data_IF_643320432005
#
_entry.id   IF_643320432005
#
_cell.length_a   1.000
_cell.length_b   1.000
_cell.length_c   1.000
_cell.angle_alpha   90.00
_cell.angle_beta   90.00
_cell.angle_gamma   90.00
#
_symmetry.space_group_name_H-M   'P 1'
#
loop_
_entity.id
_entity.type
_entity.pdbx_description
1 polymer ?
#
# COMPACT_ATOMS: atom_id res chain seq x y z
N UNK A 1 -29.21 27.38 42.48
CA UNK A 1 -28.12 26.63 41.77
C UNK A 1 -28.44 26.17 40.65
N UNK A 2 -28.41 27.22 40.12
CA UNK A 2 -27.07 27.48 39.18
C UNK A 2 -25.97 26.74 39.25
N UNK A 3 -25.39 25.82 38.01
CA UNK A 3 -24.37 25.67 37.05
C UNK A 3 -24.94 23.83 37.32
N UNK A 4 -24.76 23.47 36.11
CA UNK A 4 -24.62 22.40 35.19
C UNK A 4 -25.87 21.99 33.77
N UNK A 5 -25.25 23.31 32.72
CA UNK A 5 -25.92 23.02 31.86
C UNK A 5 -25.29 23.93 30.83
N UNK A 6 -23.99 24.19 30.78
CA UNK A 6 -23.34 24.63 29.57
C UNK A 6 -22.15 23.56 29.58
N UNK A 7 -21.81 23.83 28.44
CA UNK A 7 -20.64 22.93 27.26
C UNK A 7 -21.32 22.15 26.43
N UNK A 8 -21.10 22.25 25.00
CA UNK A 8 -21.26 21.72 24.04
C UNK A 8 -22.89 21.33 23.12
N UNK A 9 -22.88 23.38 23.15
CA UNK A 9 -23.63 23.37 21.82
C UNK A 9 -22.36 24.74 21.13
N UNK A 10 -21.28 23.95 20.43
CA UNK A 10 -20.97 24.64 19.41
C UNK A 10 -21.56 24.30 17.98
N UNK A 11 -22.53 24.98 17.33
CA UNK A 11 -22.55 24.51 15.67
C UNK A 11 -21.74 24.58 15.01
N UNK A 12 -20.75 24.08 14.54
CA UNK A 12 -19.77 24.32 13.29
C UNK A 12 -20.33 24.90 12.10
N UNK A 13 -20.02 26.35 11.95
CA UNK A 13 -20.12 27.24 11.04
C UNK A 13 -19.48 26.75 9.46
N UNK A 14 -19.76 25.91 8.57
CA UNK A 14 -19.38 24.85 7.21
C UNK A 14 -19.13 26.55 6.44
N UNK A 15 -19.30 28.05 7.00
CA UNK A 15 -18.87 28.75 5.71
C UNK A 15 -17.77 29.43 5.80
N UNK A 16 -17.15 29.35 7.47
CA UNK A 16 -15.55 30.03 7.53
C UNK A 16 -14.83 28.64 6.74
N UNK A 17 -14.98 27.52 6.59
CA UNK A 17 -14.12 26.60 5.69
C UNK A 17 -13.93 26.98 4.26
N UNK A 18 -14.27 27.21 3.93
CA UNK A 18 -15.32 27.67 2.20
C UNK A 18 -14.25 28.79 2.05
N UNK A 19 -13.97 29.81 2.84
CA UNK A 19 -13.19 30.98 2.92
C UNK A 19 -11.52 30.35 2.82
N UNK A 20 -11.32 29.70 3.97
CA UNK A 20 -10.15 29.33 4.19
C UNK A 20 -9.55 29.18 2.92
N UNK A 21 -10.28 28.32 2.25
CA UNK A 21 -10.04 27.44 0.78
C UNK A 21 -9.43 28.19 -0.10
N UNK A 22 -10.04 29.75 -0.24
CA UNK A 22 -10.23 30.41 -1.29
C UNK A 22 -8.62 31.82 -1.66
N UNK A 23 -7.84 31.70 -0.27
CA UNK A 23 -7.24 32.64 -0.22
C UNK A 23 -5.36 32.11 0.17
N UNK A 24 -4.84 31.39 -0.69
CA UNK A 24 -3.33 31.09 -0.61
C UNK A 24 -3.56 30.39 -2.40
N UNK A 25 -2.94 31.39 -2.92
CA UNK A 25 -2.07 31.34 -4.14
C UNK A 25 -1.06 32.19 -4.18
N UNK A 26 0.20 31.51 -4.09
CA UNK A 26 1.30 32.19 -4.64
C UNK A 26 2.31 32.63 -3.23
N UNK A 27 2.86 31.88 -3.24
CA UNK A 27 4.67 32.21 -3.12
C UNK A 27 5.62 31.56 -1.85
N UNK A 28 6.01 30.42 -2.14
CA UNK A 28 7.46 30.04 -1.35
C UNK A 28 7.91 30.00 -0.06
N UNK A 29 7.68 28.50 -0.07
CA UNK A 29 7.99 27.47 1.11
C UNK A 29 7.11 26.29 0.86
N UNK A 30 8.06 25.00 0.30
CA UNK A 30 7.21 23.80 0.12
C UNK A 30 7.17 23.13 1.26
N UNK A 31 5.27 23.15 1.64
CA UNK A 31 4.81 22.64 2.87
C UNK A 31 5.21 21.08 1.97
N UNK A 32 5.66 20.19 3.21
CA UNK A 32 6.50 18.51 3.53
C UNK A 32 4.65 18.30 3.75
N UNK A 33 4.01 18.40 3.17
CA UNK A 33 2.43 17.65 2.84
C UNK A 33 2.77 16.31 2.06
N UNK A 34 3.05 15.09 2.93
CA UNK A 34 3.26 14.03 2.38
C UNK A 34 1.87 13.27 1.56
N UNK A 35 1.51 13.24 0.24
CA UNK A 35 0.11 13.88 -0.85
C UNK A 35 0.01 12.18 -0.32
N UNK A 36 -0.94 12.14 1.19
CA UNK A 36 -1.93 10.94 1.09
C UNK A 36 -2.50 10.02 0.34
N UNK A 37 -2.14 8.73 0.11
CA UNK A 37 -2.60 7.81 -0.98
C UNK A 37 -3.29 6.28 0.13
N UNK A 38 -4.06 6.03 -0.44
CA UNK A 38 -4.73 4.99 -0.19
C UNK A 38 -4.77 3.78 -0.99
N UNK A 39 -4.72 2.20 -1.03
CA UNK A 39 -4.46 0.99 -1.41
C UNK A 39 -5.13 0.08 -1.18
N UNK A 40 -5.68 -0.17 -1.72
CA UNK A 40 -6.13 -1.75 -1.71
C UNK A 40 -5.50 -2.83 -2.44
N UNK A 41 -4.62 -4.03 -1.59
CA UNK A 41 -4.17 -4.93 -1.74
C UNK A 41 -4.99 -6.43 -2.09
N UNK A 42 -4.53 -7.09 -3.09
CA UNK A 42 -5.35 -7.89 -3.68
C UNK A 42 -3.87 -9.26 -3.41
N UNK A 43 -4.46 -10.50 -2.78
CA UNK A 43 -3.40 -11.79 -3.46
C UNK A 43 -4.13 -12.66 -3.78
N UNK A 44 -3.77 -13.17 -5.13
CA UNK A 44 -4.05 -14.00 -5.44
C UNK A 44 -3.53 -15.42 -5.48
N UNK A 45 -3.71 -16.84 -5.89
CA UNK A 45 -2.51 -17.59 -6.02
C UNK A 45 -2.63 -17.90 -7.37
N UNK A 46 -1.37 -18.01 -8.02
CA UNK A 46 -0.96 -18.08 -9.25
C UNK A 46 -0.76 -19.21 -9.66
N UNK A 47 -1.55 -20.78 -9.91
CA UNK A 47 -1.93 -22.04 -10.72
C UNK A 47 -0.36 -22.29 -11.35
N UNK A 48 0.31 -21.42 -11.96
CA UNK A 48 0.79 -21.82 -13.53
C UNK A 48 2.48 -21.81 -12.41
N UNK A 49 2.64 -20.42 -11.73
CA UNK A 49 4.06 -20.29 -11.12
C UNK A 49 3.91 -21.14 -9.60
N UNK A 50 2.60 -21.56 -8.92
CA UNK A 50 2.28 -21.93 -7.47
C UNK A 50 2.70 -20.85 -7.00
N UNK A 51 2.67 -19.74 -6.68
CA UNK A 51 2.80 -18.62 -5.86
C UNK A 51 1.92 -17.59 -5.81
N UNK A 52 1.76 -16.77 -4.78
CA UNK A 52 0.88 -15.87 -4.71
C UNK A 52 1.20 -14.43 -5.61
N UNK A 53 0.26 -13.56 -5.82
CA UNK A 53 0.63 -12.62 -6.87
C UNK A 53 -0.58 -11.65 -6.49
N UNK A 54 0.62 -10.87 -6.19
CA UNK A 54 0.14 -9.22 -5.45
C UNK A 54 -0.87 -8.59 -6.56
N UNK A 55 -1.87 -7.84 -6.60
CA UNK A 55 -2.46 -6.58 -7.07
C UNK A 55 -2.42 -5.17 -6.54
N UNK A 56 -2.67 -4.11 -6.97
CA UNK A 56 -2.40 -3.19 -6.38
C UNK A 56 -3.37 -2.31 -7.17
N UNK A 57 -4.22 -1.91 -6.07
CA UNK A 57 -5.49 -0.45 -6.86
C UNK A 57 -5.02 0.60 -5.83
N UNK A 58 -4.63 1.46 -6.09
CA UNK A 58 -4.66 3.18 -5.29
C UNK A 58 -5.62 3.98 -5.62
N UNK A 59 -6.24 5.13 -4.36
CA UNK A 59 -7.08 6.10 -4.59
C UNK A 59 -6.02 7.01 -3.84
N UNK A 60 -6.33 8.67 -4.39
CA UNK A 60 -5.73 10.04 -3.80
C UNK A 60 -6.82 9.85 -2.69
N UNK A 61 -6.52 11.56 -2.21
CA UNK A 61 -7.30 11.64 -0.97
C UNK A 61 -8.13 11.72 -0.92
N UNK A 62 -9.57 12.23 -2.25
CA UNK A 62 -10.30 12.51 -2.21
C UNK A 62 -11.14 10.82 -2.79
N UNK A 63 -10.58 9.91 -2.39
CA UNK A 63 -11.11 8.45 -2.96
C UNK A 63 -11.41 8.45 -4.52
N UNK A 64 -10.57 9.08 -5.21
CA UNK A 64 -10.79 8.81 -6.77
C UNK A 64 -9.43 7.66 -7.28
N UNK A 65 -9.75 6.88 -8.58
CA UNK A 65 -8.93 6.11 -8.72
C UNK A 65 -7.65 6.91 -8.97
N UNK A 66 -6.11 6.28 -8.90
CA UNK A 66 -4.82 6.92 -8.93
C UNK A 66 -4.59 6.35 -10.27
N UNK A 67 -4.10 7.23 -11.33
CA UNK A 67 -3.62 7.32 -12.70
C UNK A 67 -2.36 6.24 -12.32
N UNK A 68 -2.08 5.15 -13.36
CA UNK A 68 -0.77 4.43 -13.33
C UNK A 68 0.88 5.26 -13.55
N UNK A 69 0.30 6.32 -13.85
CA UNK A 69 2.02 6.65 -13.40
C UNK A 69 2.21 7.40 -12.07
N UNK A 70 1.36 8.17 -11.30
CA UNK A 70 1.23 7.99 -9.68
C UNK A 70 1.40 6.42 -8.82
N UNK A 71 0.57 5.59 -9.45
CA UNK A 71 1.18 4.03 -8.69
C UNK A 71 2.58 4.25 -9.17
N UNK A 72 3.08 4.24 -10.46
CA UNK A 72 4.32 4.23 -10.07
C UNK A 72 5.55 4.92 -9.42
N UNK A 73 5.16 5.75 -8.53
CA UNK A 73 5.99 6.37 -7.56
C UNK A 73 5.45 6.16 -6.46
N UNK A 74 5.24 4.95 -5.86
CA UNK A 74 4.98 4.44 -4.86
C UNK A 74 5.33 3.03 -4.87
N UNK A 75 6.27 2.78 -6.12
CA UNK A 75 6.26 1.59 -6.27
C UNK A 75 8.38 1.60 -6.47
N UNK A 76 8.97 0.71 -5.81
CA UNK A 76 10.06 0.59 -5.90
C UNK A 76 10.67 0.79 -7.56
N UNK A 77 12.07 1.92 -7.95
CA UNK A 77 12.70 2.33 -9.20
C UNK A 77 13.04 0.63 -9.78
N UNK A 78 13.68 -0.12 -9.22
CA UNK A 78 14.57 -1.51 -9.17
C UNK A 78 13.12 -2.60 -9.85
N UNK A 79 12.14 -2.27 -9.48
CA UNK A 79 10.62 -3.07 -9.64
C UNK A 79 10.11 -2.78 -10.46
N UNK A 80 9.68 -1.19 -10.99
CA UNK A 80 8.50 -0.47 -11.65
C UNK A 80 9.05 -1.29 -13.13
N UNK A 81 10.00 -1.36 -13.65
CA UNK A 81 10.28 -1.67 -15.17
C UNK A 81 10.77 -3.09 -15.26
N UNK A 82 10.60 -3.70 -14.13
CA UNK A 82 10.80 -5.57 -14.46
C UNK A 82 9.67 -6.40 -13.98
N UNK A 83 9.26 -6.20 -12.94
CA UNK A 83 8.67 -6.86 -12.15
C UNK A 83 7.09 -6.68 -11.99
N UNK A 84 6.43 -5.38 -12.62
CA UNK A 84 5.43 -4.65 -12.44
C UNK A 84 4.55 -4.42 -13.64
N UNK A 85 3.53 -4.84 -14.08
CA UNK A 85 2.34 -4.66 -15.26
C UNK A 85 1.08 -4.25 -14.68
N UNK A 86 0.36 -3.90 -15.48
CA UNK A 86 -1.60 -3.64 -15.72
C UNK A 86 -1.99 -4.80 -16.38
N UNK A 87 -3.14 -5.13 -15.28
CA UNK A 87 -3.18 -6.60 -16.25
C UNK A 87 -4.61 -6.62 -15.45
N UNK A 88 -5.91 -6.70 -16.20
CA UNK A 88 -6.93 -7.36 -15.47
C UNK A 88 -6.90 -8.42 -14.44
N UNK A 89 -7.39 -7.90 -12.98
CA UNK A 89 -7.91 -8.78 -12.23
C UNK A 89 -8.70 -10.01 -12.96
N UNK A 90 -8.12 -11.98 -12.45
CA UNK A 90 -8.77 -12.63 -12.65
C UNK A 90 -10.23 -13.22 -11.94
N UNK A 91 -10.60 -12.37 -11.13
CA UNK A 91 -11.52 -12.67 -10.38
C UNK A 91 -12.25 -11.35 -9.97
N UNK A 92 -12.03 -9.96 -10.42
CA UNK A 92 -12.54 -8.96 -10.21
C UNK A 92 -12.93 -8.11 -11.48
N UNK A 93 -13.89 -7.18 -11.75
CA UNK A 93 -14.71 -6.66 -12.48
C UNK A 93 -13.38 -5.64 -13.54
N UNK A 94 -13.49 -5.20 -14.38
CA UNK A 94 -12.78 -3.42 -14.56
C UNK A 94 -12.81 -2.60 -13.68
N UNK A 95 -11.72 -1.97 -13.69
CA UNK A 95 -10.98 -1.10 -14.79
C UNK A 95 -9.44 -2.46 -13.89
N UNK A 96 -8.67 -2.49 -14.97
CA UNK A 96 -7.27 -3.17 -14.94
C UNK A 96 -6.16 -2.24 -13.28
N UNK A 97 -6.03 -3.31 -13.06
CA UNK A 97 -4.94 -2.75 -11.59
C UNK A 97 -3.73 -3.36 -11.90
N UNK A 98 -2.82 -2.78 -11.37
CA UNK A 98 -1.70 -2.90 -11.38
C UNK A 98 -1.12 -4.36 -10.24
N UNK A 99 0.05 -5.00 -10.99
CA UNK A 99 0.11 -6.52 -10.94
C UNK A 99 1.40 -6.50 -10.84
N UNK A 100 1.74 -7.55 -9.50
CA UNK A 100 3.79 -7.47 -9.32
C UNK A 100 3.47 -8.92 -10.20
N UNK A 101 4.42 -9.30 -11.31
CA UNK A 101 4.11 -10.85 -12.01
C UNK A 101 5.30 -11.76 -11.02
N UNK A 102 4.38 -12.89 -10.76
CA UNK A 102 4.93 -13.84 -10.12
C UNK A 102 5.96 -14.89 -10.22
N UNK A 103 6.31 -14.59 -11.38
CA UNK A 103 7.74 -15.06 -11.93
C UNK A 103 9.11 -15.80 -11.71
N UNK A 104 9.55 -14.79 -10.59
CA UNK A 104 10.41 -14.55 -10.20
C UNK A 104 10.58 -14.86 -8.70
N UNK A 105 9.23 -14.99 -8.03
CA UNK A 105 8.69 -15.53 -6.53
C UNK A 105 9.10 -16.65 -6.30
N UNK A 106 9.39 -17.57 -6.84
CA UNK A 106 9.56 -18.68 -6.34
C UNK A 106 11.07 -19.19 -5.98
N UNK A 107 11.81 -18.16 -6.87
CA UNK A 107 13.47 -17.90 -6.92
C UNK A 107 13.95 -17.02 -5.44
N UNK A 108 13.16 -15.77 -4.77
CA UNK A 108 13.33 -14.84 -4.48
C UNK A 108 12.66 -15.58 -3.00
N UNK A 109 11.43 -16.33 -3.08
CA UNK A 109 10.85 -16.86 -1.71
C UNK A 109 11.86 -18.20 -1.20
N UNK A 110 12.64 -19.01 -1.82
CA UNK A 110 13.46 -19.94 -1.94
C UNK A 110 14.80 -19.47 -1.43
N UNK A 111 15.16 -18.25 -1.94
CA UNK A 111 16.33 -17.56 -0.94
C UNK A 111 16.34 -17.08 0.34
N UNK A 112 15.10 -16.46 0.50
CA UNK A 112 14.46 -16.17 1.80
C UNK A 112 14.75 -17.41 3.06
N UNK A 113 13.68 -18.36 2.51
CA UNK A 113 13.85 -19.21 3.75
C UNK A 113 15.02 -20.15 4.03
N UNK A 114 16.09 -20.56 2.87
CA UNK A 114 17.41 -20.86 3.05
C UNK A 114 18.33 -19.84 3.79
N UNK A 115 18.21 -18.38 4.04
CA UNK A 115 18.87 -17.47 4.44
C UNK A 115 18.04 -17.67 6.01
N UNK A 116 17.10 -17.43 6.46
CA UNK A 116 16.38 -18.10 7.90
C UNK A 116 16.77 -19.40 8.61
N UNK A 117 16.68 -20.59 7.56
CA UNK A 117 17.29 -21.92 8.20
C UNK A 117 19.11 -22.03 8.63
N UNK A 118 19.61 -21.20 7.64
CA UNK A 118 20.81 -20.93 7.72
C UNK A 118 21.51 -20.52 9.14
N UNK A 119 20.31 -19.25 9.46
CA UNK A 119 20.12 -18.29 10.57
C UNK A 119 19.61 -19.39 11.84
N UNK A 120 19.32 -20.64 11.64
CA UNK A 120 18.49 -21.31 12.76
C UNK A 120 17.21 -21.26 13.05
N UNK A 121 16.54 -20.37 11.93
CA UNK A 121 15.45 -20.24 12.11
C UNK A 121 14.71 -21.49 11.31
N UNK A 122 13.15 -21.92 11.88
CA UNK A 122 12.45 -23.08 11.71
C UNK A 122 10.89 -21.94 11.11
N UNK A 123 11.10 -22.19 9.36
CA UNK A 123 9.94 -21.66 9.01
C UNK A 123 8.63 -22.68 8.56
N UNK A 124 7.47 -22.51 9.19
CA UNK A 124 6.44 -23.84 8.56
C UNK A 124 5.75 -22.60 7.33
N UNK A 125 5.13 -24.00 6.58
CA UNK A 125 4.45 -22.98 5.53
C UNK A 125 3.40 -21.84 5.64
N UNK A 126 2.68 -22.35 6.92
CA UNK A 126 1.94 -21.57 7.25
C UNK A 126 2.32 -19.62 7.57
N UNK A 127 3.81 -19.98 7.08
CA UNK A 127 4.23 -17.99 7.47
C UNK A 127 4.30 -17.69 6.04
N UNK A 128 4.50 -18.46 4.93
CA UNK A 128 4.63 -18.09 3.77
C UNK A 128 4.43 -17.02 2.95
N UNK A 129 3.05 -16.67 3.44
CA UNK A 129 2.45 -15.17 3.00
C UNK A 129 2.83 -14.26 4.10
N UNK A 130 3.29 -14.14 5.44
CA UNK A 130 4.41 -13.36 5.98
C UNK A 130 5.75 -13.05 5.49
N UNK A 131 6.35 -14.04 4.91
CA UNK A 131 7.22 -13.59 4.52
C UNK A 131 7.42 -13.35 2.93
N UNK A 132 5.96 -13.53 2.19
CA UNK A 132 5.77 -12.65 1.00
C UNK A 132 5.46 -11.40 1.25
N UNK A 133 4.89 -10.66 2.53
CA UNK A 133 4.64 -9.16 2.58
C UNK A 133 5.84 -8.91 2.98
N UNK A 134 6.68 -9.15 3.59
CA UNK A 134 7.90 -8.67 3.85
C UNK A 134 9.02 -8.73 2.74
N UNK A 135 8.77 -9.45 1.77
CA UNK A 135 9.47 -9.46 0.14
C UNK A 135 8.81 -8.10 -0.35
N UNK A 136 7.31 -7.97 -0.23
CA UNK A 136 6.64 -7.09 -1.30
C UNK A 136 6.68 -6.04 -0.45
N UNK A 137 7.01 -5.49 0.64
CA UNK A 137 7.57 -3.93 1.49
C UNK A 137 9.05 -3.66 0.52
N UNK A 138 9.31 -4.52 -0.09
CA UNK A 138 10.81 -3.70 -1.03
C UNK A 138 10.10 -3.50 -2.55
N UNK A 139 9.33 -3.62 -2.96
CA UNK A 139 8.59 -3.35 -3.76
C UNK A 139 7.70 -2.42 -3.89
N UNK A 140 7.09 -2.05 -2.45
CA UNK A 140 6.54 -1.25 -2.04
C UNK A 140 6.45 -0.43 -0.98
N UNK A 141 7.46 -0.02 -0.85
CA UNK A 141 8.15 0.63 0.24
C UNK A 141 7.32 1.94 1.20
N UNK A 142 6.65 2.69 0.14
CA UNK A 142 5.64 3.96 0.66
C UNK A 142 4.21 3.32 1.16
N UNK A 143 3.80 1.94 0.59
CA UNK A 143 2.76 1.56 1.38
C UNK A 143 2.80 0.99 2.59
N UNK A 144 1.89 1.31 3.77
CA UNK A 144 2.10 1.14 4.67
C UNK A 144 0.89 -0.30 5.34
N UNK A 145 0.88 -1.11 5.07
CA UNK A 145 0.05 -2.63 5.47
C UNK A 145 0.47 -3.41 6.58
N UNK A 146 -0.12 -4.04 7.47
CA UNK A 146 0.06 -4.67 8.62
C UNK A 146 0.74 -6.06 7.86
N UNK A 147 2.08 -6.62 8.14
CA UNK A 147 2.53 -7.95 8.45
C UNK A 147 3.40 -8.25 9.68
N UNK A 148 2.36 -7.87 10.30
CA UNK A 148 3.38 -7.85 11.93
C UNK A 148 3.68 -9.74 12.32
N UNK A 149 5.00 -10.01 12.42
CA UNK A 149 5.60 -11.10 13.10
C UNK A 149 7.31 -10.35 13.15
N UNK A 150 7.49 -10.05 14.39
CA UNK A 150 8.89 -9.86 15.03
C UNK A 150 9.79 -11.18 14.46
N UNK A 151 10.10 -11.58 13.03
CA UNK A 151 11.15 -12.54 12.94
C UNK A 151 12.52 -11.14 13.51
N UNK A 152 12.96 -11.96 14.72
CA UNK A 152 14.33 -11.82 14.82
C UNK A 152 15.17 -12.48 13.49
N UNK A 153 15.66 -11.69 12.71
CA UNK A 153 16.89 -11.83 11.51
C UNK A 153 18.29 -12.60 12.73
#
# INVERSE_FOLDING_TARGET
>A
MKEKLQIWKATLDTRKIVEACKAKTDAGGEDAILQTRTYDLYITYDKYYQTPRLWLFGYDEQRQPLTVEHMYEDISQDHVKKTVTIENHPHLPPPPMCSVHPCRHAEVMKKIIETVAEGGGELGVHMYLLIFLKFVQAVIPTIEYDYTRHFTM
#
